data_IF_569521100206
#
_entry.id   IF_569521100206
#
_cell.length_a   1.000
_cell.length_b   1.000
_cell.length_c   1.000
_cell.angle_alpha   90.00
_cell.angle_beta   90.00
_cell.angle_gamma   90.00
#
_symmetry.space_group_name_H-M   'P 1'
#
loop_
_entity.id
_entity.type
_entity.pdbx_description
1 polymer ?
#
# COMPACT_ATOMS: atom_id res chain seq x y z
N UNK A 1 9.67 -8.63 -6.35
CA UNK A 1 9.24 -8.28 -6.93
C UNK A 1 9.63 -8.78 -8.32
N UNK A 2 8.16 -7.73 -9.09
CA UNK A 2 8.02 -8.21 -10.69
C UNK A 2 9.22 -7.64 -11.27
N UNK A 3 9.69 -8.54 -12.57
CA UNK A 3 10.84 -8.57 -13.24
C UNK A 3 10.59 -7.41 -14.34
N UNK A 4 9.21 -6.97 -14.47
CA UNK A 4 8.97 -5.52 -15.46
C UNK A 4 8.30 -4.70 -14.78
N UNK A 5 8.29 -3.32 -15.39
CA UNK A 5 7.28 -1.91 -14.82
C UNK A 5 5.98 -2.32 -15.08
N UNK A 6 5.28 -1.82 -14.67
CA UNK A 6 3.50 -2.07 -14.73
C UNK A 6 3.09 -0.62 -14.51
N UNK A 7 1.91 -0.05 -15.59
CA UNK A 7 0.78 1.35 -15.02
C UNK A 7 -0.39 0.89 -15.86
N UNK A 8 -1.33 1.55 -14.59
CA UNK A 8 -2.79 1.01 -15.36
C UNK A 8 -2.97 -0.11 -15.13
N UNK A 9 -2.89 -0.55 -13.81
CA UNK A 9 -3.10 -2.03 -13.58
C UNK A 9 -4.08 -2.47 -12.25
N UNK A 10 -4.65 -3.74 -12.26
CA UNK A 10 -5.22 -4.24 -11.15
C UNK A 10 -4.81 -5.30 -10.09
N UNK A 11 -4.38 -4.84 -8.81
CA UNK A 11 -3.89 -6.49 -8.56
C UNK A 11 -5.02 -7.10 -7.26
N UNK A 12 -5.49 -8.05 -7.65
CA UNK A 12 -6.44 -8.83 -6.84
C UNK A 12 -5.31 -10.24 -5.94
N UNK A 13 -5.75 -9.80 -4.85
CA UNK A 13 -5.17 -11.18 -3.89
C UNK A 13 -5.87 -11.30 -2.72
N UNK A 14 -5.36 -12.30 -1.92
CA UNK A 14 -6.46 -12.87 -0.50
C UNK A 14 -5.03 -12.98 0.34
N UNK A 15 -4.78 -12.06 1.11
CA UNK A 15 -3.57 -12.48 2.28
C UNK A 15 -3.95 -13.16 3.94
N UNK A 16 -3.34 -13.91 4.39
CA UNK A 16 -3.49 -14.14 6.01
C UNK A 16 -2.55 -14.00 6.64
N UNK A 17 -2.95 -13.49 8.00
CA UNK A 17 -1.52 -13.90 8.93
C UNK A 17 -2.09 -15.30 9.62
N UNK A 18 -1.33 -16.33 9.67
CA UNK A 18 -1.60 -17.41 9.75
C UNK A 18 -1.85 -17.48 11.69
N UNK A 19 -1.30 -17.18 12.64
CA UNK A 19 -1.15 -17.56 13.90
C UNK A 19 -1.11 -16.14 14.76
N UNK A 20 -0.40 -15.31 14.02
CA UNK A 20 -0.75 -13.79 15.09
C UNK A 20 -0.89 -12.45 14.28
N UNK A 21 -1.22 -11.47 14.43
CA UNK A 21 -1.08 -10.17 13.83
C UNK A 21 0.31 -9.90 13.36
N UNK A 22 0.26 -9.64 12.06
CA UNK A 22 1.55 -8.64 11.67
C UNK A 22 1.33 -7.18 10.76
N UNK A 23 2.76 -7.36 9.80
CA UNK A 23 2.49 -6.44 8.88
C UNK A 23 3.11 -7.31 7.77
N UNK A 24 2.59 -6.69 6.59
CA UNK A 24 2.81 -7.13 5.30
C UNK A 24 2.26 -5.82 4.14
N UNK A 25 2.57 -5.97 2.99
CA UNK A 25 1.59 -4.90 1.82
C UNK A 25 2.66 -5.61 0.64
N UNK A 26 1.54 -4.95 -0.29
CA UNK A 26 2.12 -4.84 -1.81
C UNK A 26 2.67 -3.18 -2.21
N UNK A 27 4.09 -3.13 -2.25
CA UNK A 27 4.47 -1.90 -2.76
C UNK A 27 4.27 -1.67 -4.19
N UNK A 28 3.36 -0.84 -4.69
CA UNK A 28 3.12 -0.35 -6.29
C UNK A 28 4.31 0.77 -6.66
N UNK A 29 4.28 0.36 -7.80
CA UNK A 29 5.33 1.67 -8.80
C UNK A 29 6.66 1.54 -8.10
N UNK A 30 7.31 0.48 -7.18
CA UNK A 30 8.41 0.31 -6.73
C UNK A 30 9.46 0.89 -7.67
N UNK A 31 10.93 0.94 -7.76
CA UNK A 31 11.79 1.42 -8.60
C UNK A 31 13.20 1.53 -7.84
N UNK A 32 13.63 2.92 -7.37
CA UNK A 32 15.15 2.52 -6.89
C UNK A 32 15.44 1.72 -5.46
N UNK A 33 16.04 0.58 -5.29
CA UNK A 33 16.27 -0.02 -4.64
C UNK A 33 16.88 0.56 -3.63
N UNK A 34 17.02 0.27 -1.95
CA UNK A 34 17.23 1.38 -0.72
C UNK A 34 17.47 2.39 -0.79
N UNK A 35 15.86 3.13 -1.61
CA UNK A 35 16.01 4.23 -1.25
C UNK A 35 15.59 5.08 -0.13
N UNK A 36 15.05 3.88 0.58
CA UNK A 36 14.59 4.66 2.13
C UNK A 36 15.33 3.63 3.28
N UNK A 37 16.33 4.13 4.13
CA UNK A 37 16.79 3.52 5.22
C UNK A 37 17.87 2.46 4.99
N UNK A 38 18.06 2.17 4.04
CA UNK A 38 18.91 1.70 2.76
C UNK A 38 17.88 -0.11 2.90
N UNK A 39 16.67 -0.11 3.04
CA UNK A 39 16.23 -1.22 3.30
C UNK A 39 14.96 -0.80 1.69
N UNK A 40 14.09 0.05 1.87
CA UNK A 40 12.92 0.02 0.89
C UNK A 40 13.34 0.63 -0.34
N UNK A 41 12.63 -0.17 -0.97
CA UNK A 41 12.83 0.70 -2.73
C UNK A 41 12.01 1.96 -2.38
N UNK A 42 12.11 2.76 -3.56
CA UNK A 42 11.10 3.59 -3.92
C UNK A 42 9.91 3.45 -4.26
N UNK A 43 8.74 3.86 -3.82
CA UNK A 43 7.22 3.10 -3.86
C UNK A 43 6.07 3.87 -3.07
N UNK A 44 5.16 3.50 -3.53
CA UNK A 44 3.75 3.92 -2.40
C UNK A 44 3.06 2.23 -1.99
N UNK A 45 3.59 1.65 -0.66
CA UNK A 45 3.01 0.87 0.01
C UNK A 45 1.29 0.85 0.13
N UNK A 46 1.13 -0.45 -0.17
CA UNK A 46 -0.37 -0.48 0.83
C UNK A 46 -0.47 -1.66 1.78
N UNK A 47 -0.17 -0.92 2.83
CA UNK A 47 -0.30 -1.73 4.04
C UNK A 47 -1.49 -2.89 4.21
N UNK A 48 -0.58 -4.02 5.02
CA UNK A 48 -1.68 -5.17 5.10
C UNK A 48 -1.27 -5.38 6.51
N UNK A 49 -0.73 -4.63 7.34
CA UNK A 49 -0.63 -4.41 8.71
C UNK A 49 -2.12 -4.85 9.48
N UNK A 50 -2.17 -5.69 10.39
CA UNK A 50 -3.42 -5.86 11.32
C UNK A 50 -3.80 -4.97 11.50
N UNK A 51 -5.52 -4.65 11.51
CA UNK A 51 -5.99 -3.74 12.27
C UNK A 51 -5.94 -2.24 11.39
N UNK A 52 -4.90 -2.20 10.46
CA UNK A 52 -4.88 -0.83 9.68
C UNK A 52 -4.16 -1.27 8.40
N UNK A 53 -4.87 -2.29 7.78
CA UNK A 53 -5.26 -2.69 6.09
C UNK A 53 -5.50 -1.74 5.25
N UNK A 54 -5.03 -1.45 4.26
CA UNK A 54 -4.83 -0.77 3.25
C UNK A 54 -4.94 1.10 3.73
N UNK A 55 -4.31 1.32 4.84
CA UNK A 55 -3.22 2.25 4.64
C UNK A 55 -2.06 2.99 3.87
N UNK A 56 -2.07 3.98 3.45
CA UNK A 56 -0.56 3.99 2.22
C UNK A 56 0.40 4.33 3.34
N UNK A 57 1.69 3.68 2.87
CA UNK A 57 3.04 4.26 3.37
C UNK A 57 3.82 4.92 1.65
N UNK A 58 4.17 6.05 2.20
CA UNK A 58 5.01 6.50 0.78
C UNK A 58 6.38 6.58 1.52
N UNK A 59 6.95 5.96 0.35
CA UNK A 59 8.48 5.56 0.35
C UNK A 59 9.31 6.09 -0.86
N UNK A 60 9.99 7.02 -0.26
CA UNK A 60 10.56 8.29 -1.28
C UNK A 60 9.13 8.75 -2.18
N UNK A 61 8.37 8.34 -2.75
CA UNK A 61 6.98 8.94 -3.50
C UNK A 61 5.87 9.39 -2.40
N UNK A 62 5.43 10.21 -3.31
CA UNK A 62 4.29 10.62 -2.67
C UNK A 62 2.85 10.44 -3.33
N UNK A 63 1.73 10.54 -2.08
CA UNK A 63 0.26 10.31 -2.50
C UNK A 63 -0.14 11.23 -1.88
N UNK A 64 -1.73 11.83 -2.27
CA UNK A 64 -2.66 12.90 -2.01
C UNK A 64 -4.18 11.99 -1.53
N UNK A 65 -4.81 12.24 -0.17
CA UNK A 65 -6.13 11.91 -0.07
C UNK A 65 -6.82 13.01 0.50
N UNK A 66 -8.20 13.13 0.34
CA UNK A 66 -8.93 14.18 0.93
C UNK A 66 -8.82 14.52 2.68
N UNK A 67 -8.91 15.39 3.15
CA UNK A 67 -8.38 15.19 4.98
C UNK A 67 -7.07 15.15 5.09
N UNK A 68 -5.69 15.82 4.28
CA UNK A 68 -4.60 15.51 4.62
C UNK A 68 -4.39 15.31 5.96
N UNK A 69 -5.03 16.56 6.23
CA UNK A 69 -4.41 16.87 7.95
C UNK A 69 -4.98 15.84 9.18
N UNK A 70 -6.31 15.21 8.80
CA UNK A 70 -6.58 14.39 9.41
C UNK A 70 -6.41 12.99 9.32
N UNK A 71 -6.23 12.89 7.58
CA UNK A 71 -5.76 11.17 7.34
C UNK A 71 -4.03 11.15 7.24
N UNK A 72 -3.42 11.92 7.40
CA UNK A 72 -1.61 11.78 7.33
C UNK A 72 -1.53 13.31 8.21
N UNK A 73 -1.47 12.77 9.16
CA UNK A 73 -1.03 13.58 10.90
C UNK A 73 0.29 13.58 10.72
N UNK A 74 0.92 15.27 10.71
CA UNK A 74 2.00 15.21 10.66
C UNK A 74 2.02 16.01 12.18
N UNK A 75 3.84 16.24 13.07
CA UNK A 75 4.72 16.57 13.91
C UNK A 75 4.68 18.16 13.53
N UNK A 76 4.80 18.87 14.30
CA UNK A 76 4.83 20.19 13.96
C UNK A 76 5.86 20.66 13.07
N UNK A 77 7.46 20.10 13.00
CA UNK A 77 8.21 20.37 11.79
C UNK A 77 8.26 19.35 10.90
N UNK A 78 7.21 18.18 10.53
CA UNK A 78 7.30 17.34 9.70
C UNK A 78 6.18 18.44 8.73
N UNK A 79 7.06 17.76 7.60
CA UNK A 79 6.30 18.06 5.79
C UNK A 79 5.29 16.69 5.60
N UNK A 80 4.87 16.48 4.87
CA UNK A 80 3.77 15.73 3.90
C UNK A 80 4.82 14.92 2.82
N UNK A 81 4.84 13.56 2.78
CA UNK A 81 6.16 13.34 1.72
C UNK A 81 6.40 11.32 2.19
N UNK A 82 6.78 10.96 1.03
CA UNK A 82 8.09 10.34 1.41
C UNK A 82 9.71 9.54 1.98
N UNK A 83 10.49 11.11 2.80
CA UNK A 83 11.63 10.71 3.07
C UNK A 83 11.57 10.59 4.17
N UNK A 84 12.99 10.14 4.85
CA UNK A 84 13.45 9.84 6.10
C UNK A 84 12.71 11.16 6.95
N UNK A 85 12.08 11.51 7.99
CA UNK A 85 11.18 12.23 8.89
C UNK A 85 9.94 12.93 7.95
N UNK A 86 9.66 12.52 7.32
CA UNK A 86 8.50 13.36 6.95
C UNK A 86 7.22 12.66 7.51
N UNK A 87 6.04 13.26 7.83
CA UNK A 87 4.74 11.71 7.72
C UNK A 87 4.25 11.16 6.50
N UNK A 88 4.80 10.13 6.91
CA UNK A 88 4.96 9.32 5.70
C UNK A 88 3.44 8.32 5.17
N UNK A 89 2.80 7.98 6.77
CA UNK A 89 1.87 6.94 6.73
C UNK A 89 0.38 8.07 6.56
N UNK A 90 -0.79 7.08 5.82
CA UNK A 90 -1.94 7.80 5.64
C UNK A 90 -2.67 6.62 5.94
N UNK A 91 -3.66 6.75 6.69
CA UNK A 91 -4.42 6.24 7.20
C UNK A 91 -5.24 5.94 6.78
N UNK A 92 -5.93 4.64 6.49
CA UNK A 92 -7.34 4.13 6.03
C UNK A 92 -8.68 4.76 6.04
N UNK A 93 -9.85 4.44 5.50
CA UNK A 93 -11.18 4.91 5.55
C UNK A 93 -12.23 3.91 6.59
N UNK A 94 -11.59 2.83 7.12
CA UNK A 94 -12.42 1.81 7.80
C UNK A 94 -11.60 1.37 8.85
N UNK A 95 -12.50 0.67 10.24
CA UNK A 95 -11.98 0.51 11.39
C UNK A 95 -11.80 -0.90 11.23
N UNK A 96 -12.70 -1.83 10.69
CA UNK A 96 -13.30 -3.17 10.68
C UNK A 96 -13.35 -4.02 9.34
N UNK A 97 -12.98 -3.55 8.37
CA UNK A 97 -13.02 -4.29 6.80
C UNK A 97 -11.93 -5.14 7.13
N UNK A 98 -11.35 -5.54 7.89
CA UNK A 98 -10.54 -6.73 7.86
C UNK A 98 -10.85 -7.49 8.46
N UNK A 99 -11.14 -9.17 8.32
CA UNK A 99 -11.33 -10.58 9.00
C UNK A 99 -10.10 -11.07 10.35
N UNK A 100 -10.86 -11.18 11.23
CA UNK A 100 -10.05 -11.58 12.30
C UNK A 100 -8.65 -12.61 11.60
N UNK A 101 -7.53 -12.59 13.11
CA UNK A 101 -6.49 -13.89 12.18
C UNK A 101 -6.80 -14.85 12.28
N UNK A 102 -5.71 -15.31 11.09
CA UNK A 102 -6.32 -17.05 10.68
C UNK A 102 -7.37 -17.26 9.30
N UNK A 103 -8.15 -15.59 9.22
CA UNK A 103 -8.83 -15.92 8.09
C UNK A 103 -8.42 -15.50 6.67
N UNK A 104 -8.99 -15.31 6.09
CA UNK A 104 -8.26 -14.92 4.62
C UNK A 104 -9.20 -13.45 4.48
N UNK A 105 -8.14 -12.76 3.99
CA UNK A 105 -8.78 -11.09 3.48
C UNK A 105 -8.65 -10.88 2.32
N UNK A 106 -9.29 -10.71 1.36
CA UNK A 106 -9.11 -9.96 -0.28
C UNK A 106 -8.81 -8.82 0.18
N UNK A 107 -8.00 -8.29 -0.89
CA UNK A 107 -7.47 -7.04 -1.23
C UNK A 107 -7.48 -6.99 -2.56
N UNK A 108 -8.21 -5.66 -3.05
CA UNK A 108 -7.99 -5.46 -4.46
C UNK A 108 -7.03 -3.81 -4.75
N UNK A 109 -6.36 -3.94 -5.20
CA UNK A 109 -5.54 -2.51 -5.46
C UNK A 109 -5.60 -2.11 -7.39
N UNK A 110 -5.86 -0.94 -7.45
CA UNK A 110 -6.15 0.12 -8.85
C UNK A 110 -5.30 0.92 -8.85
N UNK A 111 -4.43 0.68 -9.88
CA UNK A 111 -3.39 2.28 -10.49
C UNK A 111 -3.81 2.52 -11.18
N UNK A 112 -4.74 3.07 -11.54
CA UNK A 112 -5.35 4.22 -12.88
C UNK A 112 -4.66 5.30 -13.01
N UNK A 113 -3.86 5.91 -14.08
CA UNK A 113 -3.00 7.03 -14.12
C UNK A 113 -2.34 7.31 -12.74
N UNK A 114 -2.54 8.39 -12.39
CA UNK A 114 -2.07 9.05 -11.01
C UNK A 114 -2.75 8.63 -9.69
N UNK A 115 -3.81 7.37 -9.45
CA UNK A 115 -4.80 7.35 -8.76
C UNK A 115 -3.92 6.41 -8.11
N UNK A 116 -4.57 5.99 -6.90
CA UNK A 116 -4.31 4.48 -6.12
C UNK A 116 -6.18 4.45 -5.41
N UNK A 117 -6.59 3.38 -5.66
CA UNK A 117 -7.91 2.40 -4.76
C UNK A 117 -7.18 1.21 -4.56
N UNK A 118 -7.45 1.25 -3.07
CA UNK A 118 -7.75 -0.24 -2.44
C UNK A 118 -9.79 -0.36 -1.89
N UNK A 119 -8.96 -1.69 -1.71
CA UNK A 119 -10.36 -2.21 -0.99
C UNK A 119 -9.72 -3.45 -0.58
N UNK A 120 -10.20 -3.62 0.49
CA UNK A 120 -10.64 -4.85 1.70
C UNK A 120 -11.97 -5.21 1.95
N UNK A 121 -11.62 -7.12 1.53
CA UNK A 121 -13.47 -7.35 2.03
C UNK A 121 -14.38 -7.09 1.14
N UNK A 122 -14.26 -6.09 0.21
CA UNK A 122 -15.33 -5.35 -0.62
C UNK A 122 -15.45 -3.82 -0.04
N UNK A 123 -14.65 -3.38 0.45
CA UNK A 123 -14.80 -2.17 1.15
C UNK A 123 -13.82 -1.48 0.69
N UNK A 124 -14.07 0.21 0.36
CA UNK A 124 -13.16 1.08 0.25
C UNK A 124 -12.52 1.54 0.78
N UNK A 125 -11.23 0.94 1.11
CA UNK A 125 -10.34 1.62 2.27
C UNK A 125 -9.83 2.81 2.05
N UNK A 126 -9.32 3.26 1.37
CA UNK A 126 -8.34 4.12 0.49
C UNK A 126 -8.69 4.23 -0.73
N UNK A 127 -8.57 5.81 -1.51
CA UNK A 127 -8.05 6.09 -2.02
C UNK A 127 -7.53 7.65 -2.47
N UNK A 128 -6.21 7.43 -2.90
CA UNK A 128 -5.15 8.46 -3.21
C UNK A 128 -5.11 8.88 -4.75
N UNK A 129 -4.68 10.02 -4.72
CA UNK A 129 -4.65 11.07 -6.11
C UNK A 129 -3.22 11.61 -5.96
N UNK A 130 -3.24 12.14 -7.53
CA UNK A 130 -1.70 13.06 -7.34
C UNK A 130 -0.23 12.38 -7.03
N UNK A 131 -0.45 10.67 -7.17
CA UNK A 131 0.66 9.92 -7.02
C UNK A 131 1.92 10.71 -8.06
N UNK A 132 3.40 10.89 -7.28
CA UNK A 132 3.92 11.09 -7.86
C UNK A 132 4.88 10.31 -9.00
N UNK A 133 4.24 8.87 -8.81
CA UNK A 133 5.03 7.99 -10.21
C UNK A 133 3.77 7.26 -10.77
N UNK A 134 3.23 6.74 -11.86
CA UNK A 134 2.45 6.34 -12.11
C UNK A 134 3.23 4.79 -12.90
N UNK A 135 4.03 4.13 -12.84
CA UNK A 135 5.16 3.12 -13.31
C UNK A 135 5.80 2.76 -12.58
N UNK A 136 6.23 1.35 -12.06
CA UNK A 136 7.32 0.92 -11.33
C UNK A 136 6.74 -0.50 -11.37
N UNK A 137 8.03 -1.23 -10.76
CA UNK A 137 7.30 -2.78 -10.69
C UNK A 137 6.43 -2.92 -9.09
N UNK A 138 6.08 -4.34 -8.80
CA UNK A 138 5.33 -4.36 -7.76
C UNK A 138 6.38 -5.20 -6.70
N UNK A 139 5.89 -5.08 -5.94
CA UNK A 139 6.77 -6.38 -5.11
C UNK A 139 5.64 -6.38 -3.40
N UNK A 140 5.62 -7.73 -3.12
CA UNK A 140 5.42 -8.38 -1.98
C UNK A 140 6.50 -8.40 -0.89
N UNK A 141 6.02 -7.34 0.29
CA UNK A 141 6.89 -7.29 1.14
C UNK A 141 5.89 -8.07 2.50
N UNK A 142 6.98 -8.82 3.48
CA UNK A 142 6.34 -8.97 4.70
C UNK A 142 7.61 -8.90 6.54
N UNK A 143 6.37 -8.88 6.94
CA UNK A 143 8.00 -8.34 8.25
C UNK A 143 7.62 -9.05 9.92
N UNK A 144 8.70 -9.91 9.84
CA UNK A 144 8.69 -10.50 11.37
C UNK A 144 7.88 -11.40 11.59
N UNK A 145 6.27 -11.83 11.09
CA UNK A 145 5.21 -12.90 10.76
C UNK A 145 4.75 -13.68 9.63
N UNK A 146 4.52 -14.88 9.76
CA UNK A 146 4.21 -15.52 8.65
C UNK A 146 2.76 -14.86 8.54
N UNK A 147 2.64 -15.33 6.90
CA UNK A 147 2.08 -14.74 6.06
C UNK A 147 1.91 -15.14 4.81
N UNK A 148 0.55 -15.57 4.25
CA UNK A 148 0.51 -16.71 3.12
C UNK A 148 -0.32 -15.62 2.57
N UNK A 149 0.03 -15.96 0.93
CA UNK A 149 -1.00 -15.49 0.16
C UNK A 149 -0.90 -16.12 -0.60
N UNK A 150 -2.57 -15.80 -1.50
CA UNK A 150 -3.06 -16.63 -2.45
C UNK A 150 -3.71 -15.91 -3.53
N UNK A 151 -3.80 -16.49 -4.84
CA UNK A 151 -5.18 -15.75 -5.42
C UNK A 151 -4.31 -14.67 -6.62
N UNK A 152 -3.29 -14.14 -6.68
CA UNK A 152 -2.36 -13.10 -6.92
C UNK A 152 -2.45 -13.15 -8.64
N UNK A 153 -3.19 -12.07 -8.61
CA UNK A 153 -3.66 -11.69 -10.51
C UNK A 153 -3.18 -10.11 -10.76
N UNK A 154 -2.89 -10.37 -11.56
CA UNK A 154 -2.22 -9.04 -12.34
C UNK A 154 -2.79 -8.97 -13.77
N UNK A 155 -4.25 -7.81 -13.49
CA UNK A 155 -4.73 -7.26 -14.96
C UNK A 155 -4.48 -6.08 -15.34
N UNK A 156 -4.39 -5.55 -16.49
CA UNK A 156 -4.23 -4.09 -17.03
C UNK A 156 -5.83 -3.89 -16.95
N UNK A 157 -5.54 -2.57 -16.80
CA UNK A 157 -6.79 -1.69 -17.18
C UNK A 157 -6.53 -0.88 -18.23
N UNK A 158 -7.83 -0.56 -18.83
CA UNK A 158 -7.72 0.37 -20.09
C UNK A 158 -7.61 1.36 -19.69
N UNK A 159 -6.90 2.14 -20.78
CA UNK A 159 -6.63 3.87 -20.69
C UNK A 159 -8.17 4.93 -20.57
#
# INVERSE_FOLDING_TARGET
ITDKKHANFRIELEYRFVNKPGNCGVLVHASTPRALYKMFPASIEVQMNSGHAGDFWCIAENIEVPNMEKRRPKGKNQKWGGQQGDARRILNLTDNSEKPVGEWNKMIIECPGDEIKVWVNGDMVNHGKNCTVQKGQIALQAEGVEVEFKGLTLTKLKK
#
